data_IF_907453787606
#
_entry.id   IF_907453787606
#
_cell.length_a   1.000
_cell.length_b   1.000
_cell.length_c   1.000
_cell.angle_alpha   90.00
_cell.angle_beta   90.00
_cell.angle_gamma   90.00
#
_symmetry.space_group_name_H-M   'P 1'
#
loop_
_entity.id
_entity.type
_entity.pdbx_description
1 polymer ?
#
# COMPACT_ATOMS: atom_id res chain seq x y z
N UNK A 1 3.45 2.05 10.79
CA UNK A 1 2.61 1.21 10.82
C UNK A 1 2.52 -0.03 10.58
N UNK A 2 2.64 -0.66 11.46
CA UNK A 2 2.49 -2.28 11.65
C UNK A 2 0.92 -3.05 11.47
N UNK A 3 0.70 -3.06 9.84
CA UNK A 3 -0.65 -3.51 9.21
C UNK A 3 -0.63 -4.77 8.83
N UNK A 4 -0.97 -5.46 8.98
CA UNK A 4 -1.61 -6.79 8.18
C UNK A 4 -2.80 -6.73 7.69
N UNK A 5 -2.26 -6.80 6.25
CA UNK A 5 -4.26 -6.53 5.62
C UNK A 5 -3.85 -7.76 4.71
N UNK A 6 -5.22 -8.11 4.35
CA UNK A 6 -5.69 -9.62 3.77
C UNK A 6 -5.40 -9.05 2.28
N UNK A 7 -4.68 -9.86 1.70
CA UNK A 7 -4.12 -9.72 0.11
C UNK A 7 -4.65 -10.73 -0.94
N UNK A 8 -4.49 -12.01 -0.45
CA UNK A 8 -5.28 -13.36 -1.25
C UNK A 8 -5.72 -14.18 -0.52
N UNK A 9 -6.67 -14.70 -1.15
CA UNK A 9 -7.20 -16.17 -0.83
C UNK A 9 -7.46 -17.44 -1.59
N UNK A 10 -7.64 -18.51 -0.66
CA UNK A 10 -7.93 -20.16 -1.45
C UNK A 10 -9.01 -19.61 -2.28
N UNK A 11 -9.53 -20.46 -3.21
CA UNK A 11 -10.33 -20.19 -4.23
C UNK A 11 -10.24 -20.60 -5.46
N UNK A 12 -11.15 -20.31 -6.35
CA UNK A 12 -11.40 -20.37 -7.22
C UNK A 12 -11.17 -18.80 -7.74
N UNK A 13 -10.09 -18.39 -8.97
CA UNK A 13 -10.16 -17.04 -9.13
C UNK A 13 -9.69 -17.18 -11.16
N UNK A 14 -9.93 -15.83 -11.71
CA UNK A 14 -9.68 -15.38 -12.68
C UNK A 14 -8.85 -14.31 -12.89
N UNK A 15 -7.31 -14.60 -13.45
CA UNK A 15 -6.43 -13.48 -13.35
C UNK A 15 -6.75 -12.45 -14.42
N UNK A 16 -6.03 -11.61 -14.80
CA UNK A 16 -6.18 -10.42 -15.88
C UNK A 16 -5.89 -10.89 -17.38
N UNK A 17 -5.53 -12.28 -17.49
CA UNK A 17 -5.58 -12.88 -18.61
C UNK A 17 -6.99 -13.55 -19.22
N UNK A 18 -7.33 -13.51 -18.03
CA UNK A 18 -8.86 -14.50 -17.96
C UNK A 18 -8.82 -15.73 -17.89
N UNK A 19 -6.96 -16.61 -17.09
CA UNK A 19 -7.05 -17.48 -16.95
C UNK A 19 -8.29 -17.95 -15.94
N UNK A 20 -8.39 -18.82 -15.58
CA UNK A 20 -9.54 -19.40 -14.08
C UNK A 20 -8.70 -20.67 -13.89
N UNK A 21 -7.68 -20.49 -12.13
CA UNK A 21 -7.32 -21.73 -11.47
C UNK A 21 -7.77 -21.52 -10.13
N UNK A 22 -7.62 -22.91 -9.96
CA UNK A 22 -8.49 -23.11 -8.53
C UNK A 22 -6.87 -22.91 -7.58
N UNK A 23 -6.89 -22.35 -6.68
CA UNK A 23 -5.61 -21.71 -5.64
C UNK A 23 -6.07 -22.28 -4.25
N UNK A 24 -4.77 -23.07 -3.73
CA UNK A 24 -4.77 -24.22 -2.42
C UNK A 24 -4.08 -23.49 -1.29
N UNK A 25 -4.24 -24.18 -0.35
CA UNK A 25 -3.36 -23.21 0.77
C UNK A 25 -1.70 -24.18 0.58
N UNK A 26 -1.74 -25.10 -0.61
CA UNK A 26 -0.24 -24.94 -0.55
C UNK A 26 0.57 -23.84 -1.82
N UNK A 27 -0.39 -23.89 -2.32
CA UNK A 27 0.13 -22.29 -3.30
C UNK A 27 0.26 -20.91 -2.51
N UNK A 28 -0.63 -20.83 -1.06
CA UNK A 28 -0.06 -19.80 -0.07
C UNK A 28 1.02 -20.13 0.47
N UNK A 29 1.19 -21.18 0.90
CA UNK A 29 2.38 -21.60 1.57
C UNK A 29 4.06 -21.43 0.31
N UNK A 30 3.42 -21.69 -1.04
CA UNK A 30 4.37 -21.30 -2.05
C UNK A 30 4.93 -19.78 -2.18
N UNK A 31 3.75 -18.92 -1.99
CA UNK A 31 3.84 -17.70 -2.26
C UNK A 31 4.90 -17.23 -0.68
N UNK A 32 4.44 -17.90 0.38
CA UNK A 32 4.99 -17.09 1.38
C UNK A 32 6.53 -17.76 1.43
N UNK A 33 7.01 -18.77 0.90
CA UNK A 33 8.50 -19.21 1.25
C UNK A 33 9.30 -18.94 -0.01
N UNK A 34 8.06 -18.46 -1.05
CA UNK A 34 9.35 -17.88 -2.39
C UNK A 34 9.97 -16.50 -2.04
N UNK A 35 8.63 -15.58 -1.29
CA UNK A 35 9.12 -14.10 -0.80
C UNK A 35 10.05 -13.98 0.33
N UNK A 36 10.97 -13.11 -0.93
CA UNK A 36 12.19 -12.85 0.36
C UNK A 36 12.30 -10.73 -0.20
N UNK A 37 12.05 -10.43 0.80
CA UNK A 37 12.42 -8.82 0.26
C UNK A 37 13.39 -8.49 0.73
N UNK A 38 14.57 -9.36 0.87
CA UNK A 38 15.89 -8.80 0.97
C UNK A 38 16.26 -8.77 -0.36
N UNK A 39 15.39 -9.46 -1.55
CA UNK A 39 15.94 -10.11 -2.50
C UNK A 39 15.10 -9.34 -3.87
N UNK A 40 13.79 -9.31 -3.29
CA UNK A 40 12.93 -8.05 -4.06
C UNK A 40 11.67 -7.56 -3.05
N UNK A 41 11.80 -6.26 -2.66
CA UNK A 41 10.60 -6.23 -1.56
C UNK A 41 9.52 -5.32 -2.41
N UNK A 42 8.54 -6.15 -2.68
CA UNK A 42 7.67 -6.01 -3.38
C UNK A 42 6.64 -4.57 -3.18
N UNK A 43 6.74 -3.64 -3.57
CA UNK A 43 6.16 -2.08 -3.66
C UNK A 43 4.30 -2.43 -3.28
N UNK A 44 4.21 -1.62 -2.15
CA UNK A 44 2.58 -0.77 -2.15
C UNK A 44 2.21 -0.14 -3.81
N UNK A 45 1.47 -0.28 -4.33
CA UNK A 45 0.87 0.62 -5.82
C UNK A 45 -0.79 0.89 -5.75
N UNK A 46 -1.28 1.86 -6.44
CA UNK A 46 -2.40 1.86 -7.06
C UNK A 46 -2.45 1.46 -8.49
N UNK A 47 -3.13 0.30 -8.33
CA UNK A 47 -3.53 -0.66 -9.63
C UNK A 47 -2.31 -1.34 -9.97
N UNK A 48 -2.07 -1.82 -11.28
CA UNK A 48 -1.34 -2.18 -11.53
C UNK A 48 -0.63 -2.18 -12.72
N UNK A 49 0.97 -1.13 -12.33
CA UNK A 49 1.51 0.05 -13.24
C UNK A 49 2.39 -1.23 -14.14
N UNK A 50 2.53 -0.82 -15.48
CA UNK A 50 3.04 -1.56 -16.72
C UNK A 50 4.61 -0.81 -16.57
N UNK A 51 4.20 0.45 -15.83
CA UNK A 51 5.74 1.16 -15.78
C UNK A 51 6.58 1.33 -14.38
N UNK A 52 7.01 2.58 -14.63
CA UNK A 52 8.01 3.20 -12.92
C UNK A 52 6.47 3.97 -12.78
N UNK A 53 5.83 3.39 -11.95
CA UNK A 53 4.73 4.65 -10.68
C UNK A 53 5.60 4.55 -9.23
N UNK A 54 5.25 5.51 -8.93
CA UNK A 54 5.61 5.70 -7.42
C UNK A 54 5.07 4.09 -6.77
N UNK A 55 6.09 3.88 -5.65
CA UNK A 55 5.60 3.81 -4.48
C UNK A 55 4.68 3.68 -3.02
N UNK A 56 3.71 3.32 -2.69
CA UNK A 56 3.54 3.81 -1.30
C UNK A 56 3.22 3.22 -0.56
N UNK A 57 4.36 2.14 -0.60
CA UNK A 57 4.89 1.74 0.80
C UNK A 57 5.59 0.42 -0.11
N UNK A 58 5.78 -0.49 1.05
CA UNK A 58 6.33 -1.81 1.03
C UNK A 58 5.78 -3.32 1.84
N UNK A 59 5.88 -4.35 0.89
CA UNK A 59 5.65 -5.36 1.67
C UNK A 59 6.86 -5.92 2.14
N UNK A 60 6.81 -5.76 3.53
CA UNK A 60 7.98 -6.38 4.75
C UNK A 60 7.83 -8.02 4.95
N UNK A 61 6.60 -8.91 4.99
CA UNK A 61 6.60 -10.01 5.36
C UNK A 61 5.36 -10.32 4.68
N UNK A 62 4.69 -11.95 4.14
CA UNK A 62 3.60 -12.54 4.49
C UNK A 62 3.57 -13.73 5.26
N UNK A 63 2.07 -13.64 5.85
CA UNK A 63 1.49 -14.88 6.38
C UNK A 63 0.58 -15.38 5.87
N UNK A 64 -0.06 -16.69 6.25
CA UNK A 64 -0.89 -17.09 6.13
C UNK A 64 -1.82 -17.18 7.28
N UNK A 65 -3.46 -16.94 7.90
CA UNK A 65 -3.94 -17.62 8.63
C UNK A 65 -5.54 -18.66 8.12
N UNK A 66 -5.38 -19.61 8.00
CA UNK A 66 -6.49 -20.64 7.19
C UNK A 66 -6.37 -20.31 5.78
N UNK A 67 -7.36 -19.76 5.45
CA UNK A 67 -6.98 -19.61 3.74
C UNK A 67 -6.92 -18.83 3.28
N UNK A 68 -6.76 -17.29 3.81
CA UNK A 68 -6.24 -16.20 3.66
C UNK A 68 -4.92 -15.51 4.08
N UNK A 69 -4.44 -15.44 3.04
CA UNK A 69 -2.64 -14.48 3.06
C UNK A 69 -3.25 -13.12 3.29
N UNK A 70 -1.93 -12.98 4.42
CA UNK A 70 -1.56 -11.62 4.48
C UNK A 70 -0.23 -11.03 4.04
N UNK A 71 -0.48 -9.70 4.59
CA UNK A 71 1.15 -8.63 4.09
C UNK A 71 0.74 -7.99 5.07
N UNK A 72 2.07 -7.51 5.33
CA UNK A 72 2.84 -6.54 6.47
C UNK A 72 3.20 -5.34 5.98
N UNK A 73 2.60 -4.67 6.06
CA UNK A 73 3.65 -3.30 4.90
C UNK A 73 3.94 -1.96 5.99
N UNK A 74 5.06 -2.11 5.78
CA UNK A 74 6.12 -0.79 6.12
C UNK A 74 6.33 0.25 4.99
N UNK A 75 6.62 1.35 5.86
CA UNK A 75 7.17 2.18 5.26
C UNK A 75 6.09 2.99 4.10
N UNK A 76 3.98 3.47 4.54
CA UNK A 76 3.59 3.78 3.91
C UNK A 76 3.43 5.13 3.91
N UNK A 77 3.26 5.69 2.94
CA UNK A 77 3.10 7.29 2.49
C UNK A 77 1.66 7.79 3.05
N UNK A 78 2.19 8.63 4.19
CA UNK A 78 0.95 8.96 5.04
C UNK A 78 -0.22 9.96 3.86
N UNK A 79 0.15 9.93 3.10
CA UNK A 79 -1.37 10.46 2.59
C UNK A 79 -1.85 9.55 1.72
N UNK A 80 -1.48 8.10 1.15
CA UNK A 80 -1.77 7.37 0.64
C UNK A 80 -2.62 6.58 1.81
N UNK A 81 -2.09 6.64 2.95
CA UNK A 81 -2.87 6.11 4.27
C UNK A 81 -4.27 6.70 4.47
N UNK A 82 -3.97 8.51 4.43
CA UNK A 82 -5.19 8.99 4.72
C UNK A 82 -5.88 8.62 3.14
N UNK A 83 -6.09 8.81 2.12
CA UNK A 83 -6.91 8.06 0.99
C UNK A 83 -7.41 7.23 1.30
N UNK A 84 -6.81 6.07 1.94
CA UNK A 84 -7.41 4.57 2.28
C UNK A 84 -8.43 4.66 3.13
N UNK A 85 -8.40 5.55 4.35
CA UNK A 85 -8.83 5.57 5.02
C UNK A 85 -10.22 6.34 4.96
N UNK A 86 -9.95 7.30 4.18
CA UNK A 86 -11.17 8.23 3.62
C UNK A 86 -12.05 7.29 2.46
N UNK A 87 -11.81 5.84 2.24
CA UNK A 87 -12.44 4.95 1.48
C UNK A 87 -11.89 5.24 0.10
N UNK A 88 -10.60 6.01 -0.72
CA UNK A 88 -11.10 6.00 -2.08
C UNK A 88 -10.22 4.69 -2.69
N UNK A 89 -9.38 3.88 -1.93
CA UNK A 89 -8.76 3.02 -2.04
C UNK A 89 -9.15 1.64 -1.31
N UNK A 90 -10.16 1.16 -1.08
CA UNK A 90 -10.91 -0.36 -0.30
C UNK A 90 -10.50 -1.83 -0.58
N UNK A 91 -9.91 -1.46 -1.76
CA UNK A 91 -10.25 -2.75 -2.61
C UNK A 91 -8.42 -2.83 -3.06
N UNK A 92 -8.11 -4.77 -3.12
CA UNK A 92 -6.67 -4.67 -3.50
C UNK A 92 -6.48 -5.85 -3.96
N UNK A 93 -5.50 -5.91 -4.97
CA UNK A 93 -5.14 -6.98 -5.43
C UNK A 93 -3.76 -7.14 -5.65
N UNK A 94 -3.00 -8.46 -5.99
CA UNK A 94 -1.78 -8.59 -5.75
C UNK A 94 -1.08 -9.00 -7.70
N UNK A 95 -0.40 -8.90 -7.65
CA UNK A 95 0.03 -10.11 -8.75
C UNK A 95 1.65 -10.68 -8.62
N UNK A 96 2.17 -11.88 -8.86
CA UNK A 96 2.46 -12.74 -8.55
C UNK A 96 3.38 -13.10 -10.08
N UNK A 97 5.05 -13.48 -9.87
CA UNK A 97 5.89 -13.81 -10.91
C UNK A 97 5.44 -14.98 -11.19
N UNK A 98 5.93 -15.67 -12.16
CA UNK A 98 5.38 -17.07 -12.95
C UNK A 98 5.52 -18.25 -11.48
N UNK A 99 6.94 -17.54 -11.01
CA UNK A 99 7.81 -18.99 -9.49
C UNK A 99 6.51 -17.89 -8.45
N UNK A 100 5.63 -17.71 -8.37
CA UNK A 100 5.23 -17.21 -7.17
C UNK A 100 5.52 -16.40 -6.05
N UNK A 101 6.92 -15.79 -6.59
CA UNK A 101 7.22 -14.74 -5.69
C UNK A 101 6.46 -13.47 -5.81
N UNK A 102 6.09 -12.48 -4.61
CA UNK A 102 5.00 -11.53 -4.87
C UNK A 102 6.10 -10.52 -6.00
N UNK A 103 5.13 -9.98 -6.88
CA UNK A 103 5.17 -8.79 -7.23
C UNK A 103 5.36 -7.38 -6.74
N UNK A 104 4.10 -7.09 -6.26
CA UNK A 104 3.49 -6.02 -5.88
C UNK A 104 1.68 -6.09 -5.05
N UNK A 105 1.51 -5.30 -4.20
CA UNK A 105 0.43 -5.30 -3.86
C UNK A 105 -0.28 -3.79 -4.67
N UNK A 106 -1.51 -4.25 -5.42
CA UNK A 106 -2.27 -3.05 -6.01
C UNK A 106 -3.62 -2.77 -5.24
N UNK A 107 -3.48 -1.50 -4.85
CA UNK A 107 -4.90 -0.64 -4.56
C UNK A 107 -5.42 -0.69 -5.26
N UNK A 108 -6.93 -1.09 -5.28
CA UNK A 108 -8.10 -0.58 -6.55
C UNK A 108 -8.86 0.46 -5.49
N UNK A 109 -9.32 1.97 -6.62
CA UNK A 109 -10.59 2.47 -6.40
C UNK A 109 -11.78 1.97 -6.94
N UNK A 110 -12.10 2.61 -7.91
CA UNK A 110 -13.10 1.99 -9.00
C UNK A 110 -13.20 0.99 -9.15
N UNK A 111 -12.41 -0.13 -9.68
CA UNK A 111 -12.47 -1.43 -10.48
C UNK A 111 -12.48 -2.39 -9.32
N UNK A 112 -13.21 -3.39 -10.00
CA UNK A 112 -13.62 -4.44 -9.13
C UNK A 112 -12.55 -5.25 -8.50
N UNK A 113 -11.95 -6.30 -7.44
CA UNK A 113 -11.10 -7.04 -7.48
C UNK A 113 -11.40 -7.91 -8.08
N UNK A 114 -10.25 -9.34 -8.71
CA UNK A 114 -10.54 -10.12 -9.33
C UNK A 114 -10.40 -11.15 -8.07
N UNK A 115 -10.32 -10.92 -7.19
CA UNK A 115 -10.55 -11.88 -5.84
C UNK A 115 -11.58 -11.41 -5.00
N UNK A 116 -13.11 -12.06 -4.86
CA UNK A 116 -13.32 -11.38 -3.90
C UNK A 116 -14.03 -12.02 -2.42
N UNK A 117 -14.72 -11.31 -1.54
CA UNK A 117 -14.76 -11.72 -0.48
C UNK A 117 -13.67 -11.09 1.00
N UNK A 118 -12.76 -10.89 0.28
CA UNK A 118 -11.43 -10.23 1.18
C UNK A 118 -12.12 -8.87 2.04
N UNK A 119 -11.82 -8.58 3.54
CA UNK A 119 -12.02 -7.42 3.82
C UNK A 119 -11.56 -6.45 3.53
N UNK A 120 -12.69 -5.18 3.48
CA UNK A 120 -11.75 -3.71 3.13
C UNK A 120 -10.56 -3.26 3.69
N UNK A 121 -9.91 -2.53 3.46
CA UNK A 121 -8.53 -2.51 3.74
C UNK A 121 -8.93 -1.18 4.64
N UNK A 122 -8.43 -1.49 5.91
CA UNK A 122 -8.90 0.00 6.93
C UNK A 122 -7.51 0.30 7.72
N UNK A 123 -6.74 1.31 7.78
CA UNK A 123 -6.24 1.28 8.92
C UNK A 123 -6.73 2.44 9.76
N UNK A 124 -6.08 1.78 10.96
CA UNK A 124 -6.92 2.58 12.26
C UNK A 124 -5.77 3.48 12.82
N UNK A 125 -6.40 4.77 13.14
CA UNK A 125 -5.83 5.50 13.85
C UNK A 125 -4.97 4.98 15.12
N UNK A 126 -3.45 4.82 15.85
CA UNK A 126 -3.49 3.90 17.05
C UNK A 126 -4.20 5.01 17.92
N UNK A 127 -5.31 4.40 18.51
CA UNK A 127 -5.64 5.15 19.86
C UNK A 127 -4.78 6.09 20.62
N UNK A 128 -4.81 7.17 20.80
CA UNK A 128 -3.61 8.45 21.69
C UNK A 128 -3.73 7.58 22.80
N UNK A 129 -4.74 7.06 23.81
CA UNK A 129 -5.57 6.82 24.85
C UNK A 129 -5.76 4.94 24.76
N UNK A 130 -4.98 4.07 24.36
CA UNK A 130 -5.24 2.77 24.62
C UNK A 130 -3.92 2.20 25.35
N UNK A 131 -4.26 2.49 26.85
CA UNK A 131 -3.37 1.43 28.03
C UNK A 131 -3.30 -0.47 27.35
N UNK A 132 -2.38 -0.41 26.88
CA UNK A 132 -1.61 -1.76 26.38
C UNK A 132 -1.47 -2.59 28.00
N UNK A 133 -2.29 -3.02 28.63
CA UNK A 133 -1.35 -4.21 29.42
C UNK A 133 -0.55 -4.93 28.56
N UNK A 134 0.57 -4.44 28.16
CA UNK A 134 1.56 -5.73 27.96
C UNK A 134 2.26 -5.83 29.11
N UNK A 135 3.27 -6.96 29.41
CA UNK A 135 4.40 -6.85 30.66
C UNK A 135 5.07 -6.48 30.11
N UNK A 136 5.44 -4.74 30.73
CA UNK A 136 7.21 -4.46 30.84
C UNK A 136 6.93 -3.04 31.95
N UNK A 137 7.60 -3.57 32.90
CA UNK A 137 7.87 -2.74 33.90
C UNK A 137 8.32 -1.41 33.89
N UNK A 138 7.81 -0.37 34.11
CA UNK A 138 7.78 0.88 33.90
C UNK A 138 8.60 1.32 34.55
N UNK A 139 10.22 1.41 34.55
CA UNK A 139 11.36 2.37 34.72
C UNK A 139 10.99 3.84 34.45
N UNK A 140 10.56 4.49 35.42
CA UNK A 140 10.67 5.87 35.68
C UNK A 140 10.95 7.00 34.40
N UNK A 141 10.23 8.02 34.46
CA UNK A 141 10.51 9.24 34.07
C UNK A 141 11.17 9.89 32.65
N UNK A 142 10.13 9.67 30.89
CA UNK A 142 10.96 10.71 30.57
C UNK A 142 9.57 11.29 29.68
N UNK A 143 9.40 12.38 29.81
CA UNK A 143 8.56 13.80 28.74
C UNK A 143 9.08 13.04 27.65
N UNK A 144 8.49 12.82 26.97
CA UNK A 144 8.36 12.64 25.53
C UNK A 144 7.99 13.26 24.72
N UNK A 145 8.20 14.93 24.71
CA UNK A 145 7.85 16.29 23.77
C UNK A 145 8.11 15.44 22.07
N UNK A 146 6.72 15.50 21.65
CA UNK A 146 6.72 15.07 19.90
C UNK A 146 7.19 16.50 20.02
N UNK A 147 8.54 15.62 18.73
CA UNK A 147 9.48 17.13 18.43
C UNK A 147 8.23 17.47 17.00
N UNK A 148 7.70 17.54 16.73
CA UNK A 148 7.22 17.96 15.20
C UNK A 148 8.52 18.38 14.50
N UNK A 149 9.32 18.00 14.15
CA UNK A 149 10.19 17.54 12.27
C UNK A 149 9.59 18.51 11.84
N UNK A 150 10.82 19.85 11.44
CA UNK A 150 10.28 20.70 10.42
C UNK A 150 9.86 20.33 9.30
N UNK A 151 10.92 18.80 9.06
CA UNK A 151 11.15 18.12 7.63
C UNK A 151 10.05 17.18 7.52
N UNK A 152 9.56 16.43 8.55
CA UNK A 152 8.16 15.90 8.33
C UNK A 152 6.97 16.86 7.70
N UNK A 153 6.88 18.15 8.90
CA UNK A 153 5.86 18.84 8.31
C UNK A 153 6.04 19.49 6.36
N UNK A 154 6.95 19.68 5.88
CA UNK A 154 7.60 19.86 4.85
C UNK A 154 7.07 19.08 4.07
N UNK A 155 7.50 17.81 4.15
CA UNK A 155 7.51 16.53 3.26
C UNK A 155 5.76 16.44 2.99
N UNK A 156 5.15 16.41 3.89
CA UNK A 156 3.84 16.43 4.07
C UNK A 156 2.87 17.34 3.38
N UNK A 157 3.22 18.66 3.61
CA UNK A 157 2.85 19.72 2.58
C UNK A 157 2.88 19.62 1.47
N UNK A 158 4.21 19.27 0.85
CA UNK A 158 4.89 18.65 -0.37
C UNK A 158 3.83 17.60 -1.21
N UNK A 159 3.49 16.80 0.03
CA UNK A 159 2.74 15.55 -0.45
C UNK A 159 1.68 16.21 -1.11
N UNK A 160 0.90 16.76 0.03
CA UNK A 160 -0.80 17.10 -0.54
C UNK A 160 -0.45 17.92 -1.41
N UNK A 161 0.54 18.70 -1.72
CA UNK A 161 0.33 19.91 -3.54
C UNK A 161 0.56 18.62 -4.60
N UNK A 162 1.02 17.72 -4.45
CA UNK A 162 1.42 16.66 -5.49
C UNK A 162 -0.03 15.49 -6.04
N UNK A 163 -0.49 15.51 -4.92
CA UNK A 163 -2.05 15.29 -5.07
C UNK A 163 -3.02 16.19 -5.40
N UNK A 164 -2.92 17.30 -5.16
CA UNK A 164 -3.71 18.00 -5.72
C UNK A 164 -3.73 18.56 -7.13
N UNK A 165 -2.79 18.43 -7.32
CA UNK A 165 -2.11 18.57 -8.93
C UNK A 165 -2.25 17.29 -9.19
N UNK A 166 -2.41 16.29 -9.20
CA UNK A 166 -2.79 14.94 -9.88
C UNK A 166 -4.39 15.02 -10.06
N UNK A 167 -4.99 14.94 -8.95
CA UNK A 167 -6.49 15.11 -8.92
C UNK A 167 -7.24 16.02 -9.57
N UNK A 168 -6.64 17.73 -9.77
CA UNK A 168 -6.82 18.69 -11.01
C UNK A 168 -6.99 18.37 -12.23
N UNK A 169 -5.78 17.60 -12.96
CA UNK A 169 -5.53 16.71 -13.95
C UNK A 169 -7.16 15.83 -14.22
N UNK A 170 -7.28 15.13 -13.57
CA UNK A 170 -8.41 14.36 -13.66
C UNK A 170 -9.59 14.54 -13.62
N UNK A 171 -9.63 15.68 -12.80
CA UNK A 171 -11.00 16.82 -12.81
C UNK A 171 -10.90 17.66 -14.45
N UNK A 172 -9.91 17.47 -14.83
CA UNK A 172 -10.15 18.40 -16.25
C UNK A 172 -10.30 17.35 -17.34
N UNK A 173 -9.35 16.56 -17.04
CA UNK A 173 -9.66 14.63 -18.35
C UNK A 173 -10.27 13.75 -17.88
N UNK A 174 -11.47 13.58 -17.64
CA UNK A 174 -12.13 12.46 -17.22
C UNK A 174 -11.73 11.00 -17.68
N UNK A 175 -10.95 11.06 -18.99
CA UNK A 175 -10.11 10.05 -19.22
C UNK A 175 -8.76 9.54 -18.50
N UNK A 176 -8.30 10.37 -17.66
CA UNK A 176 -6.81 10.85 -17.81
C UNK A 176 -6.69 9.98 -16.58
N UNK A 177 -5.91 8.16 -16.24
CA UNK A 177 -5.64 7.35 -15.21
C UNK A 177 -4.76 8.75 -14.09
N UNK A 178 -4.83 7.72 -12.97
CA UNK A 178 -4.40 8.70 -12.02
C UNK A 178 -2.50 8.26 -12.17
N UNK A 179 -2.36 7.04 -12.64
CA UNK A 179 -1.20 7.12 -13.14
C UNK A 179 -0.76 7.83 -14.39
N UNK A 180 -1.26 8.03 -15.21
CA UNK A 180 -1.10 9.33 -16.45
C UNK A 180 -1.03 10.37 -15.96
N UNK A 181 -1.77 10.99 -15.02
CA UNK A 181 -2.35 11.83 -13.95
C UNK A 181 -0.65 12.35 -13.37
N UNK A 182 -0.39 11.01 -12.66
CA UNK A 182 0.70 11.66 -12.12
C UNK A 182 2.07 11.70 -12.90
N UNK A 183 2.25 10.66 -13.94
CA UNK A 183 3.29 10.75 -15.10
C UNK A 183 3.58 12.51 -15.25
N UNK A 184 2.10 12.86 -15.34
CA UNK A 184 2.17 14.22 -16.22
C UNK A 184 2.33 15.61 -14.93
N UNK A 185 2.30 15.03 -13.30
CA UNK A 185 2.73 15.87 -12.48
C UNK A 185 4.26 16.01 -12.35
N UNK A 186 4.72 14.85 -12.36
CA UNK A 186 6.17 14.84 -12.31
C UNK A 186 6.50 15.35 -13.60
N UNK A 187 6.54 14.96 -14.36
CA UNK A 187 7.21 15.55 -15.77
C UNK A 187 7.12 17.82 -15.60
N UNK A 188 6.32 18.28 -15.47
CA UNK A 188 5.75 19.44 -15.00
C UNK A 188 6.06 20.32 -14.21
N UNK A 189 6.37 19.13 -12.77
CA UNK A 189 6.46 19.64 -11.17
C UNK A 189 7.85 19.06 -10.96
N UNK A 190 8.73 19.16 -11.94
CA UNK A 190 10.48 18.35 -11.65
C UNK A 190 10.58 18.94 -10.70
N UNK A 191 10.68 19.70 -9.70
CA UNK A 191 11.32 20.23 -8.58
C UNK A 191 10.68 20.07 -7.43
N UNK A 192 9.32 20.35 -7.26
CA UNK A 192 8.46 19.94 -6.33
C UNK A 192 8.65 18.44 -6.01
N UNK A 193 8.89 17.42 -7.23
CA UNK A 193 9.77 15.99 -6.91
C UNK A 193 10.67 15.92 -6.20
N UNK A 194 11.47 16.48 -6.68
CA UNK A 194 12.76 16.54 -6.51
C UNK A 194 12.82 16.94 -5.09
N UNK A 195 12.04 17.83 -4.29
CA UNK A 195 11.97 18.39 -2.86
C UNK A 195 11.74 17.94 -2.41
N UNK A 196 10.69 16.55 -2.78
CA UNK A 196 9.53 15.70 -1.58
C UNK A 196 10.63 14.42 -1.46
N UNK A 197 11.45 14.25 -2.58
CA UNK A 197 12.66 13.12 -2.47
C UNK A 197 13.53 13.40 -1.42
N UNK A 198 13.98 15.00 -1.45
CA UNK A 198 15.03 15.51 -0.06
C UNK A 198 14.50 15.69 1.24
N UNK A 199 13.23 15.31 1.33
CA UNK A 199 12.94 15.67 2.75
C UNK A 199 12.05 14.10 3.23
#
# INVERSE_FOLDING_TARGET
MDSWIQVFRTGRHTDASGDEREWGIADLDRIISSYNPLRHEAPVVIGHPEDSAPAFGWVEALKRDGEILYAKLKNMVPEFVDMVRRGLYKKRSIALYPDLTLRHVGFLGAMPPSIKGLEDVRFYERAKNIICFSDIEWKGGMEMSLSKSPRKERARAIGYKIVSLVEGKMKADKRLSYSAAMAQVQKENRELILEFIRE
#
